data_IF_003042089105
#
_entry.id   IF_003042089105
#
_cell.length_a   1.000
_cell.length_b   1.000
_cell.length_c   1.000
_cell.angle_alpha   90.00
_cell.angle_beta   90.00
_cell.angle_gamma   90.00
#
_symmetry.space_group_name_H-M   'P 1'
#
loop_
_entity.id
_entity.type
_entity.pdbx_description
1 polymer ?
#
# COMPACT_ATOMS: atom_id res chain seq x y z
N UNK A 1 15.66 -5.93 -16.82
CA UNK A 1 15.59 -4.95 -15.66
C UNK A 1 16.36 -5.45 -14.63
N UNK A 2 17.38 -4.97 -13.77
CA UNK A 2 18.22 -5.54 -12.31
C UNK A 2 16.97 -5.12 -11.60
N UNK A 3 17.53 -6.52 -10.64
CA UNK A 3 16.71 -6.53 -9.02
C UNK A 3 16.83 -5.69 -8.25
N UNK A 4 17.46 -4.43 -8.91
CA UNK A 4 17.26 -3.18 -7.74
C UNK A 4 16.00 -2.46 -8.11
N UNK A 5 16.32 -2.57 -9.40
CA UNK A 5 14.78 -2.13 -10.21
C UNK A 5 13.60 -2.40 -10.11
N UNK A 6 13.50 -4.50 -9.78
CA UNK A 6 12.11 -4.50 -9.74
C UNK A 6 11.62 -4.68 -8.14
N UNK A 7 12.99 -4.25 -6.77
CA UNK A 7 12.60 -4.01 -5.34
C UNK A 7 11.63 -2.21 -5.96
N UNK A 8 12.10 -1.25 -6.86
CA UNK A 8 11.79 -0.26 -6.67
C UNK A 8 10.19 0.09 -7.97
N UNK A 9 9.90 -0.95 -8.56
CA UNK A 9 8.96 -0.80 -9.78
C UNK A 9 8.79 -2.61 -10.02
N UNK A 10 8.21 -3.39 -9.44
CA UNK A 10 8.33 -4.77 -9.71
C UNK A 10 7.51 -4.48 -11.11
N UNK A 11 8.18 -5.65 -12.03
CA UNK A 11 7.30 -5.88 -13.25
C UNK A 11 7.59 -7.73 -14.01
N UNK A 12 6.61 -7.92 -14.03
CA UNK A 12 6.68 -9.44 -14.79
C UNK A 12 6.53 -10.24 -14.16
N UNK A 13 7.10 -11.43 -14.56
CA UNK A 13 7.23 -12.88 -13.34
C UNK A 13 8.10 -12.46 -12.44
N UNK A 14 9.11 -12.34 -12.70
CA UNK A 14 10.17 -11.70 -11.46
C UNK A 14 9.71 -10.72 -10.50
N UNK A 15 8.80 -10.13 -10.73
CA UNK A 15 8.26 -8.72 -9.94
C UNK A 15 6.76 -9.39 -9.47
N UNK A 16 6.59 -10.32 -9.94
CA UNK A 16 5.32 -10.76 -9.19
C UNK A 16 6.43 -11.40 -7.96
N UNK A 17 7.00 -12.70 -8.08
CA UNK A 17 7.57 -13.10 -6.84
C UNK A 17 8.26 -12.29 -5.97
N UNK A 18 8.73 -11.33 -6.53
CA UNK A 18 9.53 -10.02 -5.54
C UNK A 18 8.77 -9.52 -4.85
N UNK A 19 7.45 -9.29 -5.12
CA UNK A 19 6.55 -8.69 -4.44
C UNK A 19 5.48 -9.72 -3.07
N UNK A 20 5.21 -10.81 -3.88
CA UNK A 20 5.61 -11.59 -2.56
C UNK A 20 6.39 -11.78 -1.40
N UNK A 21 7.62 -11.84 -2.04
CA UNK A 21 8.76 -11.96 -0.96
C UNK A 21 8.67 -10.79 -0.06
N UNK A 22 8.49 -9.44 -0.60
CA UNK A 22 7.75 -8.58 0.25
C UNK A 22 7.11 -8.42 1.42
N UNK A 23 5.63 -8.93 0.49
CA UNK A 23 4.40 -9.11 1.62
C UNK A 23 4.88 -10.01 2.98
N UNK A 24 5.92 -10.76 2.70
CA UNK A 24 5.83 -12.07 3.35
C UNK A 24 7.14 -11.63 4.64
N UNK A 25 8.09 -11.26 3.95
CA UNK A 25 9.46 -10.29 4.49
C UNK A 25 9.58 -9.57 5.53
N UNK A 26 7.97 -8.46 4.73
CA UNK A 26 7.79 -7.09 5.94
C UNK A 26 6.73 -7.54 6.85
N UNK A 27 6.38 -9.23 7.08
CA UNK A 27 4.52 -8.70 7.40
C UNK A 27 5.01 -8.67 9.19
N UNK A 28 6.27 -9.15 9.54
CA UNK A 28 6.14 -9.24 11.77
C UNK A 28 6.78 -7.53 11.57
N UNK A 29 7.24 -6.83 10.51
CA UNK A 29 7.65 -5.48 10.79
C UNK A 29 6.46 -4.54 10.78
N UNK A 30 5.31 -4.91 9.73
CA UNK A 30 3.96 -4.00 9.39
C UNK A 30 3.07 -4.61 10.82
N UNK A 31 3.12 -5.62 11.41
CA UNK A 31 2.29 -5.68 12.50
C UNK A 31 2.54 -4.91 13.64
N UNK A 32 3.84 -5.04 14.29
CA UNK A 32 4.89 -4.50 15.43
C UNK A 32 3.96 -2.63 14.76
N UNK A 33 4.71 -2.21 13.90
CA UNK A 33 4.05 -1.03 13.56
C UNK A 33 2.98 -0.63 13.44
N UNK A 34 2.01 -1.18 13.42
CA UNK A 34 0.80 -0.93 13.10
C UNK A 34 0.32 -1.06 15.26
N UNK A 35 0.97 -1.72 16.06
CA UNK A 35 0.72 -1.81 17.42
C UNK A 35 0.79 -0.27 18.03
N UNK A 36 1.54 0.69 17.77
CA UNK A 36 1.77 1.85 17.80
C UNK A 36 1.25 2.96 17.16
N UNK A 37 0.00 2.41 16.76
CA UNK A 37 -0.65 3.72 15.88
C UNK A 37 -2.32 3.35 16.35
N UNK A 38 -3.11 4.48 16.66
CA UNK A 38 -4.48 4.06 17.27
C UNK A 38 -5.22 4.27 16.41
N UNK A 39 -5.84 2.98 15.40
CA UNK A 39 -6.74 3.25 13.85
C UNK A 39 -8.15 2.84 14.73
N UNK A 40 -8.87 3.88 14.32
CA UNK A 40 -10.20 3.49 14.35
C UNK A 40 -10.93 2.73 13.31
N UNK A 41 -12.19 2.18 14.30
CA UNK A 41 -13.51 1.33 13.34
C UNK A 41 -13.91 1.71 11.77
N UNK A 42 -14.00 3.06 11.76
CA UNK A 42 -14.44 4.05 10.92
C UNK A 42 -13.36 4.68 10.16
N UNK A 43 -11.92 4.67 10.32
CA UNK A 43 -10.95 5.73 10.01
C UNK A 43 -11.02 5.38 8.43
N UNK A 44 -10.81 6.68 7.64
CA UNK A 44 -9.81 6.35 6.10
C UNK A 44 -8.76 6.93 5.96
N UNK A 45 -7.91 5.77 5.49
CA UNK A 45 -7.14 5.89 5.49
C UNK A 45 -6.24 5.51 3.82
N UNK A 46 -4.77 5.98 3.92
CA UNK A 46 -4.62 6.20 2.70
C UNK A 46 -2.87 4.94 2.92
N UNK A 47 -2.76 3.95 2.06
CA UNK A 47 -0.98 3.09 1.87
C UNK A 47 -0.49 3.84 0.95
N UNK A 48 0.82 4.20 0.87
CA UNK A 48 1.40 4.86 -0.02
C UNK A 48 2.69 3.56 -0.29
N UNK A 49 2.75 3.23 -1.35
CA UNK A 49 3.51 2.15 -1.60
C UNK A 49 2.87 0.83 -1.34
N UNK A 50 1.93 0.70 -1.64
CA UNK A 50 1.13 -0.35 -0.63
C UNK A 50 1.56 -1.79 -1.36
N UNK A 51 2.51 -2.10 -2.32
CA UNK A 51 3.48 -3.40 -2.56
C UNK A 51 2.12 -4.23 -3.22
N UNK A 52 2.53 -5.53 -2.67
CA UNK A 52 1.40 -6.36 -3.09
C UNK A 52 -0.36 -6.84 -2.54
N UNK A 53 -0.32 -5.86 -1.41
CA UNK A 53 -1.94 -5.46 -0.53
C UNK A 53 -1.71 -5.74 0.62
N UNK A 54 -0.43 -6.54 1.36
CA UNK A 54 -0.84 -7.27 2.56
C UNK A 54 -1.12 -6.17 3.82
N UNK A 55 -0.51 -4.81 3.71
CA UNK A 55 -1.16 -3.96 4.43
C UNK A 55 -2.07 -3.10 4.31
N UNK A 56 -2.42 -3.18 3.22
CA UNK A 56 -4.09 -2.70 3.13
C UNK A 56 -5.09 -3.99 3.43
N UNK A 57 -4.55 -5.01 3.74
CA UNK A 57 -5.37 -6.17 4.24
C UNK A 57 -5.62 -5.94 5.81
N UNK A 58 -3.79 -5.62 6.30
CA UNK A 58 -4.28 -5.23 7.70
C UNK A 58 -5.17 -4.27 8.38
N UNK A 59 -4.89 -3.04 7.47
CA UNK A 59 -5.56 -1.90 7.85
C UNK A 59 -7.37 -2.13 7.63
N UNK A 60 -7.51 -2.64 6.62
CA UNK A 60 -9.25 -2.98 6.79
C UNK A 60 -9.57 -3.91 7.60
N UNK A 61 -8.89 -4.74 8.14
CA UNK A 61 -9.19 -5.15 9.62
C UNK A 61 -9.21 -4.92 10.62
N UNK A 62 -8.78 -3.63 10.94
CA UNK A 62 -8.53 -2.72 12.03
C UNK A 62 -9.58 -1.71 11.87
N UNK A 63 -9.70 -1.37 10.48
CA UNK A 63 -11.09 0.03 10.60
C UNK A 63 -12.14 -0.86 9.67
N UNK A 64 -12.85 -2.06 10.42
CA UNK A 64 -13.89 -2.79 9.41
C UNK A 64 -14.90 -2.05 8.91
N UNK A 65 -15.50 -0.42 9.44
CA UNK A 65 -16.19 0.39 9.17
C UNK A 65 -15.74 1.42 8.25
N UNK A 66 -14.51 1.25 8.08
CA UNK A 66 -14.11 2.16 7.52
C UNK A 66 -13.44 2.18 5.49
N UNK A 67 -12.54 2.90 5.61
CA UNK A 67 -12.15 3.01 3.80
C UNK A 67 -11.06 3.14 3.68
N UNK A 68 -9.98 2.25 2.77
CA UNK A 68 -8.91 2.14 2.50
C UNK A 68 -8.17 2.43 1.54
N UNK A 69 -7.74 3.38 0.68
CA UNK A 69 -7.19 3.66 -0.77
C UNK A 69 -5.41 3.26 -0.52
N UNK A 70 -5.43 2.55 -1.77
CA UNK A 70 -3.88 1.93 -1.95
C UNK A 70 -3.13 2.36 -3.02
N UNK A 71 -2.28 3.17 -3.16
CA UNK A 71 -1.91 3.46 -4.01
C UNK A 71 0.06 2.95 -4.46
N UNK A 72 0.36 1.97 -5.22
CA UNK A 72 1.82 2.34 -6.18
C UNK A 72 1.92 2.56 -7.15
N UNK A 73 2.96 2.62 -7.31
CA UNK A 73 4.00 3.08 -8.59
C UNK A 73 3.81 2.18 -9.94
N UNK A 74 3.97 0.73 -9.09
CA UNK A 74 3.96 -0.62 -10.45
C UNK A 74 2.72 -0.84 -10.62
N UNK A 75 2.47 -1.46 -11.59
CA UNK A 75 1.20 -1.72 -12.56
C UNK A 75 1.20 -3.12 -11.38
N UNK A 76 2.21 -4.14 -11.24
CA UNK A 76 2.37 -5.73 -10.94
C UNK A 76 1.79 -5.27 -9.45
N UNK A 77 2.46 -4.08 -8.26
CA UNK A 77 1.78 -4.31 -7.25
C UNK A 77 0.20 -3.86 -7.30
N UNK A 78 0.25 -3.32 -8.12
CA UNK A 78 -1.64 -2.67 -8.02
C UNK A 78 -2.50 -4.08 -8.52
N UNK A 79 -2.12 -4.72 -9.54
CA UNK A 79 -3.12 -6.32 -9.38
C UNK A 79 -3.21 -6.69 -8.87
N UNK A 80 -1.69 -7.21 -8.26
CA UNK A 80 -1.62 -8.09 -7.08
C UNK A 80 -2.42 -7.55 -6.10
N UNK A 81 -2.12 -6.41 -5.39
CA UNK A 81 -3.34 -5.79 -4.60
C UNK A 81 -4.62 -5.66 -4.54
N UNK A 82 -5.04 -5.72 -5.65
CA UNK A 82 -6.77 -5.93 -6.26
C UNK A 82 -6.76 -6.99 -5.85
N UNK A 83 -6.01 -8.21 -6.44
CA UNK A 83 -6.13 -9.12 -6.09
C UNK A 83 -6.49 -9.96 -4.53
N UNK A 84 -5.64 -9.76 -3.98
CA UNK A 84 -5.82 -9.95 -2.65
C UNK A 84 -6.79 -9.42 -1.60
N UNK A 85 -7.42 -7.88 -2.23
CA UNK A 85 -7.99 -7.44 -1.42
C UNK A 85 -9.87 -7.29 -2.04
N UNK A 86 -9.80 -8.13 -3.11
CA UNK A 86 -10.83 -8.51 -3.96
C UNK A 86 -12.39 -7.64 -3.54
N UNK A 87 -12.58 -8.91 -1.99
CA UNK A 87 -13.71 -8.50 -1.60
C UNK A 87 -14.11 -7.18 -0.58
N UNK A 88 -12.88 -6.53 -0.30
CA UNK A 88 -13.08 -5.13 -0.09
C UNK A 88 -13.03 -4.51 -0.88
N UNK A 89 -12.56 -4.47 -2.05
CA UNK A 89 -12.88 -3.90 -2.70
C UNK A 89 -14.54 -3.55 -3.63
N UNK A 90 -15.09 -4.90 -3.97
CA UNK A 90 -16.66 -5.23 -3.80
C UNK A 90 -17.35 -4.98 -2.97
N UNK A 91 -17.01 -4.71 -1.97
CA UNK A 91 -18.09 -4.14 -0.86
C UNK A 91 -17.95 -2.25 -1.06
N UNK A 92 -16.94 -2.04 -1.65
CA UNK A 92 -16.96 -0.30 -1.33
C UNK A 92 -16.11 0.26 -0.93
N UNK A 93 -14.83 -0.56 0.18
CA UNK A 93 -14.14 -0.04 1.33
C UNK A 93 -12.68 -0.22 1.09
N UNK A 94 -12.44 -0.76 -0.44
CA UNK A 94 -10.86 -0.58 -0.76
C UNK A 94 -11.49 -0.33 -2.15
N UNK A 95 -10.06 0.55 -2.60
CA UNK A 95 -9.75 1.35 -3.94
C UNK A 95 -7.96 1.23 -3.90
N UNK A 96 -7.48 0.20 -5.01
CA UNK A 96 -5.91 0.35 -5.19
C UNK A 96 -5.73 1.27 -6.50
N UNK A 97 -5.06 2.15 -6.33
CA UNK A 97 -4.31 3.19 -8.01
C UNK A 97 -3.12 2.82 -8.20
N UNK A 98 -2.93 3.02 -9.23
CA UNK A 98 -1.73 2.98 -9.63
C UNK A 98 -1.36 4.82 -10.06
N UNK A 99 -0.06 5.11 -8.96
CA UNK A 99 -0.18 6.50 -9.10
C UNK A 99 1.36 6.55 -8.43
N UNK A 100 2.04 7.87 -8.80
CA UNK A 100 3.23 8.50 -8.09
C UNK A 100 3.20 9.23 -6.85
N UNK A 101 3.91 9.17 -6.11
CA UNK A 101 3.93 9.87 -4.86
C UNK A 101 4.42 11.55 -4.93
N UNK A 102 5.03 11.83 -5.77
CA UNK A 102 4.87 13.09 -5.98
C UNK A 102 4.01 13.93 -6.44
N UNK A 103 2.77 13.21 -7.00
CA UNK A 103 1.85 13.83 -7.43
C UNK A 103 0.25 12.83 -7.43
N UNK A 104 -0.13 12.98 -5.77
CA UNK A 104 -1.04 12.14 -5.19
C UNK A 104 -1.76 12.59 -5.95
N UNK A 105 -3.25 12.22 -6.30
CA UNK A 105 -4.65 12.33 -6.79
C UNK A 105 -5.26 12.78 -5.77
N UNK A 106 -5.19 13.30 -4.49
CA UNK A 106 -5.62 13.51 -3.32
C UNK A 106 -6.05 15.21 -3.01
N UNK A 107 -6.61 15.51 -2.51
CA UNK A 107 -6.96 16.90 -1.81
C UNK A 107 -6.61 17.07 -0.65
N UNK A 108 -6.02 18.01 0.03
CA UNK A 108 -5.25 18.13 1.57
C UNK A 108 -6.88 17.84 2.50
N UNK A 109 -6.15 17.04 3.44
CA UNK A 109 -6.58 16.71 4.53
C UNK A 109 -7.84 15.52 4.67
N UNK A 110 -7.08 14.58 3.65
CA UNK A 110 -8.71 13.80 3.10
C UNK A 110 -8.68 12.51 3.62
N UNK A 111 -7.44 12.26 4.26
CA UNK A 111 -7.38 11.10 5.10
C UNK A 111 -7.28 11.13 7.02
N UNK A 112 -8.09 10.32 7.46
CA UNK A 112 -7.44 9.90 8.93
C UNK A 112 -6.12 9.88 9.69
N UNK A 113 -5.61 8.75 8.29
CA UNK A 113 -4.04 7.83 8.64
C UNK A 113 -3.64 8.08 7.23
N UNK A 114 -2.24 8.55 7.28
CA UNK A 114 -1.35 7.92 5.92
C UNK A 114 -0.33 7.54 6.08
N UNK A 115 -0.35 6.05 5.59
CA UNK A 115 0.78 4.65 5.96
C UNK A 115 1.90 4.92 5.12
N UNK A 116 2.94 4.60 5.39
CA UNK A 116 3.77 4.06 4.20
C UNK A 116 5.17 3.15 4.84
N UNK A 117 4.83 1.78 4.34
CA UNK A 117 5.74 0.35 5.00
C UNK A 117 6.64 0.59 4.18
N UNK A 118 8.13 0.99 4.94
CA UNK A 118 9.54 0.43 3.82
C UNK A 118 9.50 1.35 2.77
N UNK A 119 9.12 2.38 2.11
CA UNK A 119 8.30 3.04 0.78
C UNK A 119 9.23 4.23 0.67
N UNK A 120 9.73 4.79 1.73
CA UNK A 120 9.88 6.58 1.76
C UNK A 120 11.44 6.64 1.31
N UNK A 121 12.38 5.43 1.10
CA UNK A 121 13.65 5.62 0.98
C UNK A 121 13.75 5.50 -1.15
N UNK A 122 12.74 5.06 -1.49
CA UNK A 122 12.64 4.89 -3.17
C UNK A 122 11.84 6.22 -3.08
N UNK A 123 11.39 7.02 -2.74
CA UNK A 123 10.50 8.15 -3.28
C UNK A 123 12.09 9.10 -3.70
N UNK A 124 11.19 10.10 -5.21
CA UNK A 124 12.61 10.49 -5.76
C UNK A 124 13.08 12.22 -4.92
N UNK A 125 12.02 12.52 -4.11
CA UNK A 125 12.13 13.83 -3.56
C UNK A 125 10.84 13.83 -2.16
N UNK A 126 11.64 13.55 -1.43
CA UNK A 126 10.94 13.39 0.44
C UNK A 126 9.92 14.64 0.45
N UNK A 127 10.28 15.32 0.09
CA UNK A 127 9.47 17.01 0.67
C UNK A 127 8.81 16.99 -0.29
N UNK A 128 8.59 16.86 -1.78
CA UNK A 128 7.59 17.13 -2.13
C UNK A 128 6.64 16.22 -2.20
N UNK A 129 6.92 14.84 -1.78
CA UNK A 129 5.95 14.05 -1.81
C UNK A 129 5.00 13.68 -0.34
#
# INVERSE_FOLDING_TARGET
MSFFQNTCKPKGFAGKIMVNMMNTGHAALAEWGLTHIKIRDDDFCLDIGCGGGANLKRLLKKSPNGRIIGIDYSEVSVQKSKKLNRAAIQEGRCEVLQGNVMNLPFSRDSFHLIAAFETIYFWPDIQVA
#
